data_IF_794682556321
#
_entry.id   IF_794682556321
#
_cell.length_a   1.000
_cell.length_b   1.000
_cell.length_c   1.000
_cell.angle_alpha   90.00
_cell.angle_beta   90.00
_cell.angle_gamma   90.00
#
_symmetry.space_group_name_H-M   'P 1'
#
loop_
_entity.id
_entity.type
_entity.pdbx_description
1 polymer ?
#
# COMPACT_ATOMS: atom_id res chain seq x y z
N UNK A 1 31.03 -21.69 -1.40
CA UNK A 1 29.98 -22.66 -0.82
C UNK A 1 30.00 -22.13 0.85
N UNK A 2 30.59 -21.91 1.12
CA UNK A 2 30.32 -21.87 2.78
C UNK A 2 28.62 -20.50 3.42
N UNK A 3 27.93 -20.63 4.18
CA UNK A 3 27.29 -19.95 4.75
C UNK A 3 28.05 -19.25 6.06
N UNK A 4 27.83 -18.19 6.44
CA UNK A 4 28.00 -17.59 7.55
C UNK A 4 26.92 -16.50 8.19
N UNK A 5 25.99 -17.11 9.35
CA UNK A 5 25.30 -16.68 9.76
C UNK A 5 25.76 -15.71 10.79
N UNK A 6 24.84 -14.64 10.58
CA UNK A 6 25.08 -13.21 11.47
C UNK A 6 23.63 -13.28 12.30
N UNK A 7 23.65 -13.37 13.79
CA UNK A 7 22.64 -13.34 15.04
C UNK A 7 22.74 -11.91 15.56
N UNK A 8 21.27 -11.13 15.57
CA UNK A 8 21.25 -10.42 16.64
C UNK A 8 20.44 -9.07 16.49
N UNK A 9 19.19 -8.97 16.84
CA UNK A 9 19.03 -7.70 16.97
C UNK A 9 17.62 -8.00 17.88
N UNK A 10 17.75 -7.57 19.36
CA UNK A 10 16.21 -8.23 19.74
C UNK A 10 14.91 -6.88 19.66
N UNK A 11 13.94 -7.13 19.24
CA UNK A 11 13.38 -5.89 19.46
C UNK A 11 11.93 -6.20 20.47
N UNK A 12 11.85 -5.68 21.64
CA UNK A 12 10.47 -5.77 22.23
C UNK A 12 9.48 -5.46 21.50
N UNK A 13 8.79 -6.09 21.98
CA UNK A 13 7.11 -6.00 21.14
C UNK A 13 6.09 -5.18 21.97
N UNK A 14 5.57 -4.05 21.15
CA UNK A 14 5.00 -3.14 21.78
C UNK A 14 3.68 -3.54 21.84
N UNK A 15 2.72 -3.83 23.02
CA UNK A 15 1.62 -4.36 22.82
C UNK A 15 0.34 -3.67 22.46
N UNK A 16 -0.20 -4.49 21.19
CA UNK A 16 -1.75 -3.83 20.51
C UNK A 16 -1.34 -4.03 19.31
N UNK A 17 0.27 -3.85 18.52
CA UNK A 17 0.12 -4.28 17.20
C UNK A 17 -0.02 -5.35 16.86
N UNK A 18 -0.24 -6.14 15.33
CA UNK A 18 -0.21 -7.37 15.09
C UNK A 18 1.29 -7.31 14.78
N UNK A 19 2.16 -8.59 15.69
CA UNK A 19 3.31 -8.94 15.46
C UNK A 19 3.97 -9.07 14.17
N UNK A 20 4.42 -7.41 14.09
CA UNK A 20 5.51 -7.28 13.17
C UNK A 20 6.65 -7.92 13.29
N UNK A 21 6.59 -8.81 12.15
CA UNK A 21 7.99 -10.10 11.64
C UNK A 21 8.84 -8.98 10.87
N UNK A 22 9.77 -7.68 11.59
CA UNK A 22 10.97 -6.94 11.11
C UNK A 22 12.00 -7.81 10.09
N UNK A 23 12.19 -7.88 8.90
CA UNK A 23 13.17 -7.87 8.66
C UNK A 23 13.89 -9.39 8.50
N UNK A 24 13.16 -10.34 7.25
CA UNK A 24 14.42 -10.99 6.42
C UNK A 24 13.42 -11.07 5.24
N UNK A 25 14.40 -10.68 3.82
CA UNK A 25 14.47 -10.85 2.57
C UNK A 25 13.13 -10.95 1.53
N UNK A 26 12.41 -9.80 1.00
CA UNK A 26 11.15 -9.90 0.23
C UNK A 26 10.59 -11.50 -0.21
N UNK A 27 10.53 -12.64 0.81
CA UNK A 27 9.58 -13.71 0.83
C UNK A 27 8.24 -14.07 0.61
N UNK A 28 7.62 -12.92 0.53
CA UNK A 28 5.89 -12.57 0.44
C UNK A 28 5.54 -12.31 -1.00
N UNK A 29 4.66 -12.81 -1.41
CA UNK A 29 4.17 -12.90 -2.75
C UNK A 29 4.32 -11.13 -3.10
N UNK A 30 4.68 -11.05 -4.42
CA UNK A 30 4.54 -9.69 -5.20
C UNK A 30 3.54 -9.38 -5.30
N UNK A 31 2.66 -8.36 -4.69
CA UNK A 31 1.33 -8.74 -4.48
C UNK A 31 0.62 -6.83 -4.37
N UNK A 32 -0.37 -6.79 -4.52
CA UNK A 32 -0.84 -5.37 -4.34
C UNK A 32 -1.34 -5.44 -3.31
N UNK A 33 -2.20 -6.39 -2.66
CA UNK A 33 -2.37 -6.68 -1.26
C UNK A 33 -1.45 -6.51 -0.06
N UNK A 34 -0.80 -7.19 -0.44
CA UNK A 34 0.89 -7.11 0.55
C UNK A 34 1.48 -5.24 0.47
N UNK A 35 1.33 -4.97 -0.28
CA UNK A 35 1.55 -3.13 -0.44
C UNK A 35 0.47 -2.71 0.62
N UNK A 36 -0.81 -2.73 0.47
CA UNK A 36 -1.68 -2.28 1.18
C UNK A 36 -1.51 -2.58 2.72
N UNK A 37 -0.94 -3.90 3.02
CA UNK A 37 -0.68 -4.46 4.11
C UNK A 37 0.24 -3.64 4.85
N UNK A 38 1.98 -3.43 4.45
CA UNK A 38 2.87 -3.14 4.40
C UNK A 38 2.68 -1.88 5.35
N UNK A 39 1.76 -0.33 4.23
CA UNK A 39 1.28 0.54 4.45
C UNK A 39 0.37 0.93 5.43
N UNK A 40 -0.66 -0.17 6.08
CA UNK A 40 -1.71 0.25 6.30
C UNK A 40 -1.42 0.79 7.85
N UNK A 41 -2.50 2.17 7.89
CA UNK A 41 -2.73 2.72 8.88
C UNK A 41 -1.84 3.97 8.88
N UNK A 42 -1.15 4.24 7.39
CA UNK A 42 0.11 4.97 7.03
C UNK A 42 -1.07 5.89 5.40
N UNK A 43 -1.75 4.96 5.16
CA UNK A 43 -2.34 5.20 4.23
C UNK A 43 -3.67 5.75 3.57
N UNK A 44 -4.57 6.67 3.32
CA UNK A 44 -6.03 6.35 3.23
C UNK A 44 -6.33 5.64 2.17
N UNK A 45 -5.57 5.50 1.12
CA UNK A 45 -5.82 5.29 -0.34
C UNK A 45 -4.56 4.49 -0.87
N UNK A 46 -5.05 3.13 -2.38
CA UNK A 46 -3.73 3.09 -3.13
C UNK A 46 -3.99 2.72 -4.12
N UNK A 47 -3.83 3.34 -5.36
CA UNK A 47 -4.09 3.15 -6.74
C UNK A 47 -3.36 1.69 -7.21
N UNK A 48 -4.20 0.97 -7.75
CA UNK A 48 -4.17 -0.10 -8.17
C UNK A 48 -4.28 -0.12 -10.17
N UNK A 49 -3.81 -1.37 -10.72
CA UNK A 49 -3.75 -1.02 -12.22
C UNK A 49 -4.97 -1.74 -12.39
N UNK A 50 -5.83 -1.19 -13.47
CA UNK A 50 -7.14 -2.51 -14.11
C UNK A 50 -6.44 -3.36 -14.47
N UNK A 51 -5.43 -4.10 -14.14
CA UNK A 51 -5.21 -5.56 -14.67
C UNK A 51 -5.10 -6.06 -12.92
N UNK A 52 -5.05 -5.29 -12.31
CA UNK A 52 -4.97 -6.24 -10.55
C UNK A 52 -6.81 -5.92 -9.87
N UNK A 53 -7.68 -5.71 -10.92
CA UNK A 53 -8.70 -5.36 -10.30
C UNK A 53 -9.43 -6.40 -9.34
N UNK A 54 -8.83 -7.64 -9.47
CA UNK A 54 -9.25 -8.64 -8.36
C UNK A 54 -8.59 -8.56 -6.90
N UNK A 55 -7.75 -7.66 -6.80
CA UNK A 55 -7.00 -7.64 -5.54
C UNK A 55 -7.36 -6.23 -4.82
N UNK A 56 -8.57 -5.45 -5.70
CA UNK A 56 -9.16 -4.32 -4.94
C UNK A 56 -9.50 -4.69 -3.72
N UNK A 57 -10.80 -5.91 -3.47
CA UNK A 57 -11.46 -6.07 -2.33
C UNK A 57 -10.17 -6.24 -1.15
N UNK A 58 -9.21 -7.18 -1.41
CA UNK A 58 -8.05 -6.98 -0.63
C UNK A 58 -7.45 -6.11 0.30
N UNK A 59 -7.30 -5.03 -0.76
CA UNK A 59 -6.52 -4.03 -0.99
C UNK A 59 -7.44 -3.07 0.45
N UNK A 60 -9.10 -2.76 -0.09
CA UNK A 60 -9.95 -2.65 0.89
C UNK A 60 -10.01 -3.11 2.45
N UNK A 61 -9.99 -4.44 2.28
CA UNK A 61 -9.75 -4.93 3.59
C UNK A 61 -8.24 -4.94 4.50
N UNK A 62 -6.83 -4.94 3.38
CA UNK A 62 -5.82 -4.27 4.73
C UNK A 62 -5.95 -2.52 5.08
N UNK A 63 -7.08 -1.97 4.81
CA UNK A 63 -7.37 -0.88 5.37
C UNK A 63 -7.10 0.62 4.78
N UNK A 64 -6.89 0.15 3.12
CA UNK A 64 -7.20 1.40 2.26
C UNK A 64 -7.53 1.44 1.29
N UNK A 65 -8.23 2.37 0.37
CA UNK A 65 -9.33 2.86 -0.52
C UNK A 65 -8.59 2.24 -1.37
N UNK A 66 -9.02 1.48 -2.33
CA UNK A 66 -8.47 1.25 -4.00
C UNK A 66 -9.13 1.83 -4.82
N UNK A 67 -7.83 2.77 -5.30
CA UNK A 67 -8.04 3.10 -6.80
C UNK A 67 -8.22 2.46 -8.09
N UNK A 68 -9.08 1.81 -9.29
CA UNK A 68 -8.63 1.61 -10.38
C UNK A 68 -8.55 2.14 -11.10
N UNK A 69 -7.14 2.01 -11.48
CA UNK A 69 -6.91 3.26 -12.63
C UNK A 69 -5.93 2.49 -13.53
N UNK A 70 -5.85 2.69 -15.19
CA UNK A 70 -4.71 2.79 -15.72
C UNK A 70 -3.25 3.25 -15.33
N UNK A 71 -2.42 2.49 -14.65
CA UNK A 71 -1.32 3.34 -13.78
C UNK A 71 -0.14 2.75 -14.87
N UNK A 72 -0.05 2.32 -16.40
CA UNK A 72 1.03 2.59 -17.36
C UNK A 72 1.12 4.35 -17.63
N UNK A 73 2.15 4.75 -17.46
CA UNK A 73 2.49 5.65 -17.95
C UNK A 73 3.42 5.60 -19.10
N UNK A 74 2.73 5.40 -20.54
CA UNK A 74 3.77 5.60 -21.67
C UNK A 74 3.87 6.92 -22.41
N UNK A 75 2.92 7.50 -21.91
CA UNK A 75 2.89 9.20 -22.83
C UNK A 75 2.83 10.00 -21.44
N UNK A 76 2.94 11.60 -21.60
CA UNK A 76 2.76 12.70 -20.89
C UNK A 76 1.10 12.70 -20.68
N UNK A 77 0.11 12.50 -21.87
CA UNK A 77 -1.07 12.10 -21.50
C UNK A 77 -1.68 11.49 -20.59
N UNK A 78 -1.10 10.05 -20.47
CA UNK A 78 -1.26 9.20 -19.65
C UNK A 78 -1.10 9.60 -18.31
N UNK A 79 0.06 10.25 -17.96
CA UNK A 79 0.62 10.78 -17.03
C UNK A 79 -0.44 11.80 -16.22
N UNK A 80 -0.65 12.93 -17.24
CA UNK A 80 -1.70 13.72 -17.25
C UNK A 80 -2.95 13.20 -16.36
N UNK A 81 -3.66 12.18 -17.02
CA UNK A 81 -4.37 11.89 -16.67
C UNK A 81 -4.63 10.99 -15.20
N UNK A 82 -3.84 10.07 -15.27
CA UNK A 82 -3.79 9.17 -14.05
C UNK A 82 -3.58 10.28 -13.00
N UNK A 83 -2.46 11.76 -12.84
CA UNK A 83 -2.77 12.41 -12.04
C UNK A 83 -3.70 12.99 -11.45
N UNK A 84 -4.90 13.40 -12.51
CA UNK A 84 -6.43 13.94 -12.25
C UNK A 84 -6.80 13.19 -11.83
N UNK A 85 -6.78 11.50 -11.76
CA UNK A 85 -7.58 10.60 -11.21
C UNK A 85 -7.40 10.50 -9.48
N UNK A 86 -5.92 10.59 -9.67
CA UNK A 86 -5.03 10.64 -8.08
C UNK A 86 -6.00 11.89 -7.37
N UNK A 87 -5.47 13.20 -7.95
CA UNK A 87 -6.07 14.25 -7.21
C UNK A 87 -7.41 14.07 -6.78
N UNK A 88 -8.48 13.50 -7.66
CA UNK A 88 -10.04 13.44 -7.40
C UNK A 88 -10.30 12.39 -6.68
N UNK A 89 -9.57 11.91 -6.25
CA UNK A 89 -9.68 10.57 -5.29
C UNK A 89 -8.81 11.02 -3.94
N UNK A 90 -7.90 11.87 -4.03
CA UNK A 90 -7.35 12.53 -2.62
C UNK A 90 -8.14 14.05 -2.34
N UNK A 91 -9.17 14.33 -2.92
CA UNK A 91 -10.02 15.12 -2.51
C UNK A 91 -10.91 14.48 -1.39
N UNK A 92 -11.72 13.14 -1.87
CA UNK A 92 -12.27 12.73 -1.29
C UNK A 92 -12.08 12.62 0.25
N UNK A 93 -10.84 12.14 0.50
CA UNK A 93 -10.29 11.91 1.99
C UNK A 93 -9.87 13.25 2.68
N UNK A 94 -10.02 14.59 2.38
CA UNK A 94 -9.54 15.62 2.12
C UNK A 94 -10.49 16.30 3.26
N UNK A 95 -12.04 16.12 2.60
CA UNK A 95 -13.19 16.83 3.30
C UNK A 95 -13.37 16.02 4.65
N UNK A 96 -13.09 14.35 4.69
CA UNK A 96 -13.48 13.79 5.35
C UNK A 96 -12.93 14.13 6.99
N UNK A 97 -11.25 15.23 6.75
CA UNK A 97 -10.94 15.76 7.76
C UNK A 97 -11.19 16.71 8.36
N UNK A 98 -12.18 17.47 7.71
CA UNK A 98 -12.97 18.53 7.92
C UNK A 98 -13.83 18.73 8.68
N UNK A 99 -14.56 17.63 9.28
CA UNK A 99 -16.32 17.31 9.74
C UNK A 99 -15.48 16.60 10.79
N UNK A 100 -14.04 16.34 11.27
CA UNK A 100 -14.22 15.79 12.14
C UNK A 100 -13.18 16.69 13.15
N UNK A 101 -12.72 17.92 12.87
CA UNK A 101 -12.07 19.12 13.21
C UNK A 101 -12.86 20.03 14.28
#
# INVERSE_FOLDING_TARGET
MKQHEVTGLSVLPVPGLPLFVAGDSICEAITVATIAGHYSGLINGLVIDETDTEQGDKVWAAGAEPLIARSIMTSDEDRINLARHILTFARAFSDERLCRA
#
